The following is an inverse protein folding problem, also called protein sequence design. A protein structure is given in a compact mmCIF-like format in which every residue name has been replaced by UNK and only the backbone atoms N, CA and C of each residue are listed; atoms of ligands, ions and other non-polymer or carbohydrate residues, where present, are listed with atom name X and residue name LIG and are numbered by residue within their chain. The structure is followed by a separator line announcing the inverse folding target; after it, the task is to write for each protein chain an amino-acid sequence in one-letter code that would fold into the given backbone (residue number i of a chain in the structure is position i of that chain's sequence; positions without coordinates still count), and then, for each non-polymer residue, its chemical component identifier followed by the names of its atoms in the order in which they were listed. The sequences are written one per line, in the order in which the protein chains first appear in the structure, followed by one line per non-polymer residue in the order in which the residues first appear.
data_IF_768915598580
#
_entry.id   IF_768915598580
#
_cell.length_a   1.000
_cell.length_b   1.000
_cell.length_c   1.000
_cell.angle_alpha   90.00
_cell.angle_beta   90.00
_cell.angle_gamma   90.00
#
_symmetry.space_group_name_H-M   'P 1'
#
loop_
_entity.id
_entity.type
_entity.pdbx_description
1 polymer ?
#
# COMPACT_ATOMS: atom_id res chain seq x y z
N UNK A 1 19.79 -4.80 16.24
CA UNK A 1 20.62 -3.66 15.78
C UNK A 1 21.91 -3.43 16.05
N UNK A 2 21.96 -2.60 17.21
CA UNK A 2 23.31 -2.25 17.65
C UNK A 2 24.07 -3.58 17.85
N UNK A 3 23.60 -4.88 18.20
CA UNK A 3 24.67 -6.02 18.01
C UNK A 3 24.99 -6.15 16.83
N UNK A 4 24.19 -6.51 15.63
CA UNK A 4 24.68 -6.43 14.54
C UNK A 4 25.74 -5.11 14.39
N UNK A 5 25.59 -4.06 14.50
CA UNK A 5 26.53 -3.16 13.77
C UNK A 5 27.84 -3.00 14.73
N UNK A 6 27.85 -3.80 16.18
CA UNK A 6 28.94 -3.87 16.58
C UNK A 6 29.59 -5.04 16.19
N UNK A 7 28.97 -6.02 15.63
CA UNK A 7 29.78 -7.48 15.65
C UNK A 7 30.51 -7.39 13.65
N UNK A 8 29.97 -6.82 12.98
CA UNK A 8 30.29 -5.86 12.04
C UNK A 8 31.26 -4.92 12.21
N UNK A 9 31.36 -4.35 12.92
CA UNK A 9 32.78 -2.85 13.17
C UNK A 9 33.21 -4.08 13.82
N UNK A 10 33.34 -4.83 14.38
CA UNK A 10 34.60 -5.80 15.02
C UNK A 10 35.20 -7.18 13.91
N UNK A 11 34.37 -7.39 12.76
CA UNK A 11 34.88 -8.34 11.90
C UNK A 11 35.64 -7.07 10.64
N UNK A 12 35.19 -6.27 10.34
CA UNK A 12 35.66 -5.36 9.19
C UNK A 12 37.29 -4.45 9.65
N UNK A 13 37.19 -4.21 11.38
CA UNK A 13 38.26 -3.87 11.92
C UNK A 13 39.90 -4.75 11.50
N UNK A 14 39.62 -6.22 11.85
CA UNK A 14 40.29 -7.12 11.92
C UNK A 14 41.15 -7.13 10.57
N UNK A 15 40.44 -7.15 9.48
CA UNK A 15 40.47 -6.70 8.08
C UNK A 15 41.34 -5.47 7.65
N UNK A 16 41.24 -3.96 7.97
CA UNK A 16 41.52 -3.10 8.07
C UNK A 16 42.73 -2.65 8.87
N UNK A 17 43.58 -3.18 10.06
CA UNK A 17 43.96 -2.95 10.80
C UNK A 17 45.86 -2.99 10.05
N UNK A 18 45.79 -3.90 9.02
CA UNK A 18 46.76 -4.49 8.49
C UNK A 18 47.32 -3.13 7.59
N UNK A 19 45.90 -2.11 7.14
CA UNK A 19 46.27 -1.03 5.84
C UNK A 19 46.21 0.07 6.35
N UNK A 20 45.74 0.46 7.72
CA UNK A 20 45.95 1.76 8.44
C UNK A 20 46.40 2.19 9.87
N UNK A 21 47.43 3.33 9.83
CA UNK A 21 47.93 3.14 11.10
C UNK A 21 46.92 3.47 12.04
N UNK A 22 46.07 4.10 11.84
CA UNK A 22 44.33 4.30 12.92
C UNK A 22 43.70 3.32 12.07
N UNK A 23 43.33 2.00 12.67
CA UNK A 23 42.57 0.94 12.06
C UNK A 23 40.86 1.43 12.72
N UNK A 24 40.84 2.12 13.37
CA UNK A 24 39.58 2.64 14.26
C UNK A 24 39.00 3.32 13.13
N UNK A 25 39.65 4.81 12.19
CA UNK A 25 39.01 5.51 11.71
C UNK A 25 38.91 5.13 10.48
N UNK A 26 39.72 4.04 10.00
CA UNK A 26 39.61 3.35 8.52
C UNK A 26 38.25 2.53 8.52
N UNK A 27 37.83 1.70 9.64
CA UNK A 27 37.35 1.06 10.05
C UNK A 27 35.86 2.16 9.91
N UNK A 28 35.53 3.48 10.48
CA UNK A 28 34.58 4.11 10.75
C UNK A 28 33.90 4.37 9.54
N UNK A 29 35.10 5.04 8.27
CA UNK A 29 35.19 5.24 6.98
C UNK A 29 34.60 4.33 6.02
N UNK A 30 35.28 3.01 6.37
CA UNK A 30 34.59 2.20 5.14
C UNK A 30 32.80 1.54 5.64
N UNK A 31 32.53 1.73 6.95
CA UNK A 31 31.22 1.63 7.23
C UNK A 31 30.39 3.02 6.72
N UNK A 32 30.88 3.58 6.86
CA UNK A 32 30.10 4.91 6.18
C UNK A 32 29.92 4.72 4.55
N UNK A 33 30.98 4.82 4.31
CA UNK A 33 30.87 4.28 2.67
C UNK A 33 30.21 3.12 2.21
N UNK A 34 29.99 1.90 2.98
CA UNK A 34 29.22 1.06 3.06
C UNK A 34 27.33 1.31 3.02
N UNK A 35 27.49 2.28 3.79
CA UNK A 35 26.00 2.89 4.21
C UNK A 35 25.93 3.67 3.20
N UNK A 36 26.26 4.37 2.64
CA UNK A 36 25.75 5.68 1.61
C UNK A 36 25.61 4.92 0.16
N UNK A 37 26.45 3.86 0.06
CA UNK A 37 26.23 2.55 -1.25
C UNK A 37 24.58 2.19 -1.18
N UNK A 38 24.35 1.53 0.24
CA UNK A 38 23.16 0.50 0.67
C UNK A 38 22.09 1.77 0.38
N UNK A 39 22.26 2.72 0.89
CA UNK A 39 20.74 4.09 0.94
C UNK A 39 20.94 4.63 -0.49
N UNK A 40 22.08 5.09 -1.18
CA UNK A 40 21.83 5.09 -2.99
C UNK A 40 21.23 4.42 -3.75
N UNK A 41 21.94 2.90 -3.50
CA UNK A 41 20.73 1.30 -4.02
C UNK A 41 19.57 1.48 -3.70
N UNK A 42 19.17 1.65 -2.08
CA UNK A 42 18.04 1.80 -1.84
C UNK A 42 16.37 3.08 -2.44
N UNK A 43 17.54 4.36 -2.52
CA UNK A 43 16.67 5.42 -3.35
C UNK A 43 16.94 5.41 -4.70
N UNK A 44 17.94 4.62 -5.14
CA UNK A 44 17.37 4.35 -6.75
C UNK A 44 16.85 3.62 -6.91
N UNK A 45 16.45 2.25 -6.06
CA UNK A 45 15.57 0.88 -6.46
C UNK A 45 14.08 1.43 -6.07
N UNK A 46 13.93 2.35 -5.29
CA UNK A 46 12.67 2.52 -4.97
C UNK A 46 12.16 3.78 -5.98
N UNK A 47 12.48 4.82 -6.73
CA UNK A 47 12.38 5.58 -7.26
C UNK A 47 12.35 4.94 -9.22
N UNK A 48 13.60 4.43 -9.43
CA UNK A 48 13.82 4.20 -10.41
C UNK A 48 12.81 2.70 -11.22
N UNK A 49 13.24 1.52 -10.05
CA UNK A 49 12.99 0.76 -10.84
C UNK A 49 11.17 0.76 -10.20
N UNK A 50 10.88 0.94 -9.57
CA UNK A 50 8.95 0.90 -8.98
C UNK A 50 8.30 -0.42 -8.93
N UNK A 51 8.81 -1.27 -8.56
CA UNK A 51 9.11 -2.85 -8.37
C UNK A 51 7.70 -3.39 -7.50
N UNK A 52 7.94 -2.54 -6.66
CA UNK A 52 6.69 -2.11 -5.45
C UNK A 52 4.77 -1.49 -6.26
N UNK A 53 5.24 -1.15 -7.21
CA UNK A 53 4.04 -0.19 -7.97
C UNK A 53 3.40 -1.50 -9.07
N UNK A 54 4.45 -2.01 -9.97
CA UNK A 54 3.67 -3.18 -10.31
C UNK A 54 3.30 -4.42 -9.89
N UNK A 55 3.63 -4.67 -8.91
CA UNK A 55 3.41 -6.10 -7.96
C UNK A 55 1.68 -5.73 -6.99
N UNK A 56 1.52 -4.11 -7.04
CA UNK A 56 -0.06 -3.69 -6.47
C UNK A 56 -0.59 -3.58 -7.54
N UNK A 57 0.04 -3.43 -8.85
CA UNK A 57 -1.51 -3.87 -9.90
C UNK A 57 -1.46 -4.97 -10.57
N UNK A 58 -0.25 -5.61 -10.40
CA UNK A 58 -0.65 -7.46 -10.59
C UNK A 58 -1.59 -7.88 -9.28
N UNK A 59 -1.16 -7.76 -8.18
CA UNK A 59 -2.54 -7.90 -7.56
C UNK A 59 -3.71 -7.81 -7.53
N UNK A 60 -3.85 -6.41 -8.11
CA UNK A 60 -5.53 -5.71 -8.73
C UNK A 60 -5.93 -6.66 -9.76
N UNK A 61 -4.91 -6.77 -11.06
CA UNK A 61 -5.65 -7.32 -12.16
C UNK A 61 -5.49 -9.40 -12.41
N UNK A 62 -4.71 -9.54 -11.30
CA UNK A 62 -4.61 -11.16 -10.94
C UNK A 62 -5.70 -11.45 -9.98
N UNK A 63 -6.29 -10.73 -9.33
CA UNK A 63 -7.08 -11.07 -7.90
C UNK A 63 -8.37 -11.30 -8.50
N UNK A 64 -9.10 -13.04 -8.37
CA UNK A 64 -10.04 -13.33 -8.57
C UNK A 64 -11.49 -12.61 -8.31
N UNK A 65 -10.99 -11.84 -6.74
CA UNK A 65 -11.81 -11.29 -6.40
C UNK A 65 -11.71 -9.60 -6.00
N UNK A 66 -10.72 -9.10 -7.07
CA UNK A 66 -10.76 -7.75 -7.73
C UNK A 66 -11.95 -7.60 -9.10
N UNK A 67 -12.24 -8.26 -9.19
CA UNK A 67 -13.62 -8.44 -10.02
C UNK A 67 -14.47 -7.69 -9.91
N UNK A 68 -15.06 -7.11 -8.73
CA UNK A 68 -16.08 -5.98 -7.97
C UNK A 68 -14.82 -4.71 -8.26
N UNK A 69 -15.39 -3.82 -8.92
CA UNK A 69 -15.00 -2.51 -8.77
C UNK A 69 -14.84 -1.63 -7.82
N UNK A 70 -15.38 -2.04 -6.54
CA UNK A 70 -15.88 -1.30 -5.48
C UNK A 70 -16.04 -2.67 -4.40
N UNK A 71 -15.31 -2.60 -2.99
CA UNK A 71 -15.73 -3.65 -2.32
C UNK A 71 -16.82 -3.28 -1.19
N UNK A 72 -17.37 -4.50 -0.77
CA UNK A 72 -18.75 -4.48 -0.04
C UNK A 72 -18.88 -3.28 0.89
N UNK A 73 -17.85 -2.79 1.78
CA UNK A 73 -17.72 -2.20 2.65
C UNK A 73 -17.26 -0.89 2.01
N UNK A 74 -16.81 -0.38 0.89
CA UNK A 74 -17.11 0.66 -0.01
C UNK A 74 -18.19 1.22 -0.30
N UNK A 75 -19.26 0.44 -0.65
CA UNK A 75 -20.30 0.53 -0.95
C UNK A 75 -21.19 0.75 0.18
N UNK A 76 -21.46 0.44 1.10
CA UNK A 76 -22.19 0.98 1.95
C UNK A 76 -21.50 1.90 2.81
N UNK A 77 -20.29 2.48 2.75
CA UNK A 77 -19.78 3.72 3.13
C UNK A 77 -20.14 4.44 2.30
N UNK A 78 -20.32 4.54 1.02
CA UNK A 78 -20.63 5.71 -0.05
C UNK A 78 -21.95 5.59 0.02
N UNK A 79 -22.79 4.78 0.27
CA UNK A 79 -24.18 5.01 0.28
C UNK A 79 -25.01 5.42 1.59
N UNK A 80 -24.08 5.25 2.87
CA UNK A 80 -24.31 5.82 4.34
C UNK A 80 -23.37 6.91 4.68
N UNK A 81 -22.29 7.11 3.88
CA UNK A 81 -21.96 8.54 4.25
C UNK A 81 -21.77 9.74 3.45
N UNK A 82 -20.88 9.12 2.49
CA UNK A 82 -20.75 10.10 0.95
C UNK A 82 -21.92 11.04 0.41
N UNK A 83 -22.48 10.27 -0.24
CA UNK A 83 -23.82 10.49 -0.73
C UNK A 83 -24.82 11.79 -0.28
N UNK A 84 -25.10 11.54 1.25
CA UNK A 84 -25.88 11.91 1.79
C UNK A 84 -25.25 13.33 2.59
N UNK A 85 -24.03 12.92 2.46
CA UNK A 85 -22.64 14.40 2.87
C UNK A 85 -22.69 15.34 1.88
N UNK A 86 -22.51 14.84 0.63
CA UNK A 86 -21.94 15.63 -0.61
C UNK A 86 -23.49 16.04 -0.98
N UNK A 87 -24.88 15.62 -0.49
CA UNK A 87 -26.18 16.46 -1.04
C UNK A 87 -26.29 17.76 0.06
N UNK A 88 -25.87 17.08 1.72
CA UNK A 88 -25.46 18.33 2.91
C UNK A 88 -25.17 19.31 2.36
N UNK A 89 -23.77 19.39 1.40
CA UNK A 89 -23.32 20.23 0.92
C UNK A 89 -23.77 20.79 -0.49
N UNK A 90 -24.99 20.49 -0.84
CA UNK A 90 -25.21 21.40 -1.85
C UNK A 90 -24.47 20.56 -3.32
N UNK A 91 -23.66 19.55 -3.53
CA UNK A 91 -23.01 19.07 -4.40
C UNK A 91 -23.76 17.88 -5.03
N UNK A 92 -24.99 18.32 -5.33
CA UNK A 92 -26.18 17.38 -5.90
C UNK A 92 -25.66 16.47 -7.76
N UNK A 93 -24.68 17.13 -8.00
CA UNK A 93 -24.52 16.84 -9.37
C UNK A 93 -23.37 15.55 -9.16
N UNK A 94 -22.59 16.09 -7.85
CA UNK A 94 -21.71 14.35 -8.08
C UNK A 94 -22.56 13.42 -7.06
N UNK A 95 -22.99 14.08 -6.04
CA UNK A 95 -23.52 12.69 -5.21
C UNK A 95 -24.44 12.24 -6.29
N UNK A 96 -25.01 12.45 -7.49
CA UNK A 96 -25.96 11.51 -8.48
C UNK A 96 -24.80 10.97 -9.61
N UNK A 97 -23.83 11.32 -9.81
CA UNK A 97 -22.68 10.57 -10.36
C UNK A 97 -22.50 9.82 -9.51
N UNK A 98 -22.14 9.23 -8.10
CA UNK A 98 -21.64 8.70 -7.28
C UNK A 98 -22.88 7.47 -7.16
N UNK A 99 -24.27 8.02 -6.90
CA UNK A 99 -25.16 7.05 -6.53
C UNK A 99 -25.22 6.59 -7.88
N UNK A 100 -24.97 6.77 -9.38
CA UNK A 100 -25.12 6.27 -10.52
C UNK A 100 -23.97 5.18 -10.38
N UNK A 101 -22.85 5.40 -10.27
CA UNK A 101 -21.85 4.53 -9.98
C UNK A 101 -22.05 3.70 -9.24
N UNK A 102 -22.82 3.64 -7.91
CA UNK A 102 -23.04 2.98 -7.06
C UNK A 102 -23.84 1.72 -7.78
N UNK A 103 -25.26 1.94 -8.20
CA UNK A 103 -26.19 1.21 -9.19
C UNK A 103 -25.61 0.52 -9.58
N UNK A 104 -24.50 1.10 -10.82
CA UNK A 104 -24.49 0.29 -11.94
C UNK A 104 -23.40 -1.11 -11.22
N UNK A 105 -22.50 -0.71 -10.26
CA UNK A 105 -22.02 -1.92 -9.42
C UNK A 105 -22.91 -2.82 -9.35
N UNK A 106 -23.75 -2.44 -8.37
CA UNK A 106 -24.78 -2.86 -7.68
C UNK A 106 -25.70 -4.46 -8.67
N UNK A 107 -26.06 -3.70 -10.00
CA UNK A 107 -26.75 -4.59 -10.86
C UNK A 107 -25.61 -5.34 -11.64
N UNK A 108 -24.37 -5.32 -11.86
CA UNK A 108 -23.13 -6.16 -12.25
C UNK A 108 -22.93 -7.11 -11.40
N UNK A 109 -23.85 -7.11 -10.13
CA UNK A 109 -22.67 -8.04 -9.51
C UNK A 109 -23.54 -8.15 -8.10
N UNK A 110 -24.95 -9.39 -8.13
CA UNK A 110 -25.80 -10.05 -7.58
C UNK A 110 -25.18 -10.41 -6.25
N UNK A 111 -24.07 -11.11 -6.16
CA UNK A 111 -23.32 -11.56 -4.76
C UNK A 111 -23.06 -10.43 -3.89
N UNK A 112 -22.36 -8.92 -4.44
CA UNK A 112 -22.37 -7.54 -3.96
C UNK A 112 -23.48 -7.39 -3.51
N UNK A 113 -24.80 -7.22 -3.94
CA UNK A 113 -25.93 -6.92 -4.13
C UNK A 113 -26.45 -7.62 -2.51
N UNK A 114 -26.26 -8.57 -2.46
CA UNK A 114 -26.75 -9.78 -1.59
C UNK A 114 -25.85 -9.18 -0.23
N UNK A 115 -24.31 -9.01 -0.46
CA UNK A 115 -23.66 -8.99 0.89
C UNK A 115 -23.63 -6.94 1.18
N UNK A 116 -24.17 -6.36 0.71
CA UNK A 116 -24.30 -4.92 0.90
C UNK A 116 -25.60 -4.94 1.39
N UNK A 117 -27.25 -5.80 1.14
CA UNK A 117 -28.34 -5.88 1.69
C UNK A 117 -27.83 -6.67 3.74
N UNK A 118 -27.24 -7.79 3.55
CA UNK A 118 -26.78 -7.97 5.01
C UNK A 118 -26.41 -7.14 5.67
N UNK A 119 -25.35 -6.07 4.99
CA UNK A 119 -24.63 -5.42 5.73
C UNK A 119 -25.66 -4.15 6.18
N UNK A 120 -26.50 -3.57 5.64
CA UNK A 120 -27.36 -2.79 5.38
C UNK A 120 -28.65 -3.13 6.63
N UNK A 121 -28.58 -4.88 6.54
CA UNK A 121 -29.60 -5.29 7.36
C UNK A 121 -30.88 -5.52 6.72
N UNK A 122 -30.82 -5.85 5.77
CA UNK A 122 -32.34 -5.64 4.85
C UNK A 122 -31.90 -7.10 4.71
N UNK A 123 -32.60 -7.74 4.95
CA UNK A 123 -32.66 -9.11 4.82
C UNK A 123 -33.11 -9.71 2.90
N UNK A 124 -32.85 -11.30 2.92
CA UNK A 124 -32.33 -11.54 1.95
C UNK A 124 -33.97 -11.10 1.06
N UNK A 125 -33.45 -10.22 0.07
CA UNK A 125 -35.00 -10.43 -1.03
C UNK A 125 -35.12 -11.46 -1.74
N UNK A 126 -36.10 -12.32 -0.79
CA UNK A 126 -36.56 -13.40 -2.05
C UNK A 126 -36.73 -12.82 -3.34
N UNK A 127 -36.33 -13.56 -4.60
CA UNK A 127 -36.78 -13.53 -6.00
C UNK A 127 -37.61 -14.16 -5.82
#
# INVERSE_FOLDING_TARGET
LSLLAVNLALTTNQYIEWRFSNSYIGTSIVIIVLAALIWTFGYLWDRKLKLWKEQMVVSIERNPYSTMHMTPKEVVSHVTIWIPWLRERGMVAEANIWQKIVDWNLVSDTTLRTAVDMMMGKGPEKD
#
